data_IF_581302172033
#
_entry.id   IF_581302172033
#
_cell.length_a   1.000
_cell.length_b   1.000
_cell.length_c   1.000
_cell.angle_alpha   90.00
_cell.angle_beta   90.00
_cell.angle_gamma   90.00
#
_symmetry.space_group_name_H-M   'P 1'
#
loop_
_entity.id
_entity.type
_entity.pdbx_description
1 polymer ?
#
# COMPACT_ATOMS: atom_id res chain seq x y z
N UNK A 1 -16.65 8.13 -22.45
CA UNK A 1 -15.94 8.98 -21.75
C UNK A 1 -15.05 7.65 -20.62
N UNK A 2 -13.88 8.30 -21.14
CA UNK A 2 -12.65 7.25 -20.63
C UNK A 2 -12.82 6.90 -19.11
N UNK A 3 -12.98 5.41 -18.86
CA UNK A 3 -12.71 5.31 -17.36
C UNK A 3 -11.08 5.23 -16.58
N UNK A 4 -10.87 6.53 -15.65
CA UNK A 4 -9.69 6.18 -15.35
C UNK A 4 -9.18 5.22 -14.73
N UNK A 5 -8.98 3.60 -15.45
CA UNK A 5 -8.90 2.84 -14.70
C UNK A 5 -7.17 2.80 -13.71
N UNK A 6 -7.33 3.72 -12.99
CA UNK A 6 -6.26 3.88 -12.24
C UNK A 6 -6.22 2.38 -11.44
N UNK A 7 -4.69 2.06 -11.48
CA UNK A 7 -4.70 0.43 -10.92
C UNK A 7 -4.04 1.10 -9.98
N UNK A 8 -4.56 0.55 -8.48
CA UNK A 8 -3.45 0.90 -7.46
C UNK A 8 -3.32 -0.35 -6.60
N UNK A 9 -2.02 -0.61 -6.56
CA UNK A 9 -1.20 -1.96 -5.75
C UNK A 9 -1.54 -1.67 -4.53
N UNK A 10 -1.98 -2.53 -3.61
CA UNK A 10 -2.14 -2.41 -2.32
C UNK A 10 -1.38 -3.04 -1.71
N UNK A 11 -0.73 -2.77 -0.60
CA UNK A 11 0.67 -3.42 0.22
C UNK A 11 0.00 -3.30 1.84
N UNK A 12 -0.40 -4.67 2.23
CA UNK A 12 -1.21 -4.96 3.79
C UNK A 12 -0.29 -5.70 4.45
N UNK A 13 -0.09 -5.28 5.65
CA UNK A 13 0.22 -6.31 6.91
C UNK A 13 -0.49 -7.31 6.26
N UNK A 14 0.03 -8.73 7.24
CA UNK A 14 -0.89 -10.13 7.04
C UNK A 14 -1.93 -10.01 8.06
N UNK A 15 -1.74 -9.73 9.13
CA UNK A 15 -3.27 -9.55 10.17
C UNK A 15 -4.16 -8.82 9.99
N UNK A 16 -3.74 -7.75 8.86
CA UNK A 16 -4.99 -6.81 7.94
C UNK A 16 -5.71 -7.89 7.15
N UNK A 17 -5.17 -8.63 6.34
CA UNK A 17 -5.73 -9.48 5.71
C UNK A 17 -6.48 -10.44 6.09
N UNK A 18 -5.84 -11.43 7.39
CA UNK A 18 -6.94 -11.93 8.03
C UNK A 18 -7.71 -11.78 8.56
N UNK A 19 -7.82 -10.27 9.13
CA UNK A 19 -9.47 -9.91 9.83
C UNK A 19 -10.42 -9.64 8.58
N UNK A 20 -9.78 -9.17 7.41
CA UNK A 20 -10.92 -9.12 6.50
C UNK A 20 -10.91 -10.01 5.70
N UNK A 21 -10.75 -11.09 5.61
CA UNK A 21 -10.63 -12.50 5.65
C UNK A 21 -11.78 -13.19 6.35
N UNK A 22 -11.50 -13.00 7.58
CA UNK A 22 -12.49 -13.38 8.68
C UNK A 22 -13.67 -12.55 8.63
N UNK A 23 -13.81 -11.27 8.25
CA UNK A 23 -15.35 -10.48 7.86
C UNK A 23 -15.68 -10.84 6.52
N UNK A 24 -15.31 -11.35 6.07
CA UNK A 24 -15.72 -11.59 4.82
C UNK A 24 -16.80 -13.07 4.89
N UNK A 25 -16.21 -13.95 5.51
CA UNK A 25 -16.62 -15.33 5.92
C UNK A 25 -17.45 -15.46 6.94
N UNK A 26 -17.64 -14.21 8.19
CA UNK A 26 -19.07 -13.16 9.03
C UNK A 26 -20.39 -12.85 8.20
N UNK A 27 -19.90 -12.20 7.00
CA UNK A 27 -20.76 -11.20 6.19
C UNK A 27 -21.44 -12.45 4.88
N UNK A 28 -20.69 -13.35 4.76
CA UNK A 28 -21.32 -14.69 3.62
C UNK A 28 -21.67 -15.39 4.50
N UNK A 29 -21.87 -15.78 6.10
CA UNK A 29 -22.72 -16.18 6.70
C UNK A 29 -23.87 -15.47 7.15
N UNK A 30 -23.87 -14.52 7.57
CA UNK A 30 -24.83 -13.75 7.67
C UNK A 30 -25.54 -13.13 6.59
N UNK A 31 -25.39 -12.84 5.53
CA UNK A 31 -26.28 -12.56 4.46
C UNK A 31 -26.56 -13.55 3.51
N UNK A 32 -25.96 -14.61 3.82
CA UNK A 32 -26.23 -15.87 2.65
C UNK A 32 -25.96 -15.85 1.50
N UNK A 33 -24.74 -15.13 1.14
CA UNK A 33 -24.21 -14.48 -0.11
C UNK A 33 -22.72 -14.43 0.27
N UNK A 34 -22.14 -15.03 -1.14
CA UNK A 34 -20.40 -15.05 -1.18
C UNK A 34 -20.37 -13.67 -1.30
N UNK A 35 -19.08 -13.09 -0.29
CA UNK A 35 -18.69 -12.16 -0.21
C UNK A 35 -16.94 -12.25 -0.70
N UNK A 36 -16.15 -11.58 -1.46
CA UNK A 36 -15.24 -11.66 -1.78
C UNK A 36 -14.42 -10.45 -1.07
N UNK A 37 -12.99 -11.12 -1.07
CA UNK A 37 -12.50 -10.20 -0.17
C UNK A 37 -12.01 -8.16 -0.68
N UNK A 38 -12.23 -8.43 -1.89
CA UNK A 38 -12.21 -7.61 -2.67
C UNK A 38 -13.34 -6.40 -2.62
N UNK A 39 -15.11 -6.96 -1.99
CA UNK A 39 -15.34 -6.10 -1.65
C UNK A 39 -15.64 -5.62 -0.01
N UNK A 40 -15.25 -6.61 0.61
CA UNK A 40 -14.65 -5.86 2.07
C UNK A 40 -13.93 -5.25 1.73
N UNK A 41 -12.63 -5.19 1.46
CA UNK A 41 -11.67 -4.18 1.29
C UNK A 41 -12.22 -2.83 0.83
N UNK A 42 -12.53 -2.88 -0.42
CA UNK A 42 -13.20 -1.53 -0.81
C UNK A 42 -14.08 -0.94 0.13
N UNK A 43 -15.10 -1.68 0.58
CA UNK A 43 -16.36 -1.11 1.61
C UNK A 43 -15.58 -0.45 3.17
N UNK A 44 -13.86 -0.64 3.54
CA UNK A 44 -13.61 -0.53 4.52
C UNK A 44 -12.27 0.68 4.32
N UNK A 45 -11.92 0.65 3.28
CA UNK A 45 -11.28 2.07 2.42
C UNK A 45 -12.65 2.97 2.32
N UNK A 46 -13.52 2.57 1.33
CA UNK A 46 -14.76 4.18 1.50
C UNK A 46 -14.91 4.10 2.55
N UNK A 47 -15.17 3.67 3.67
CA UNK A 47 -15.87 4.15 5.20
C UNK A 47 -14.63 4.26 6.18
N UNK A 48 -13.27 4.21 5.65
CA UNK A 48 -12.64 4.96 6.30
C UNK A 48 -12.50 6.66 5.20
N UNK A 49 -12.33 6.69 4.59
CA UNK A 49 -12.58 8.14 3.44
C UNK A 49 -13.48 8.81 4.26
N UNK A 50 -15.20 8.31 4.10
CA UNK A 50 -15.76 9.01 4.56
C UNK A 50 -15.54 9.64 6.06
N UNK A 51 -14.15 9.09 6.52
CA UNK A 51 -13.48 9.72 7.83
C UNK A 51 -12.78 10.69 7.89
N UNK A 52 -12.47 11.10 6.63
CA UNK A 52 -11.13 11.96 5.93
C UNK A 52 -10.55 13.10 6.82
N UNK A 53 -11.31 13.54 7.46
CA UNK A 53 -11.51 14.85 8.29
C UNK A 53 -10.67 14.56 9.74
N UNK A 54 -10.34 13.32 9.96
CA UNK A 54 -9.79 13.20 11.39
C UNK A 54 -8.46 13.35 11.31
N UNK A 55 -7.91 14.62 12.23
CA UNK A 55 -6.75 14.59 12.60
C UNK A 55 -5.76 13.56 12.74
N UNK A 56 -6.12 12.47 13.03
CA UNK A 56 -5.34 11.12 13.07
C UNK A 56 -5.08 10.16 12.07
N UNK A 57 -5.65 10.73 10.62
CA UNK A 57 -5.55 10.56 9.31
C UNK A 57 -4.56 11.23 8.67
N UNK A 58 -4.58 12.24 8.69
CA UNK A 58 -3.65 13.02 8.07
C UNK A 58 -2.27 13.00 8.30
N UNK A 59 -2.28 12.71 10.12
CA UNK A 59 -0.70 12.37 10.84
C UNK A 59 -0.54 10.99 10.15
N UNK A 60 -1.09 10.40 9.79
CA UNK A 60 -0.61 8.93 9.96
C UNK A 60 0.46 8.50 7.92
N UNK A 61 -1.12 9.62 7.51
CA UNK A 61 -0.30 9.69 5.67
C UNK A 61 0.83 10.07 6.05
N UNK A 62 1.19 11.15 6.78
CA UNK A 62 2.35 12.02 6.74
C UNK A 62 3.46 10.89 7.45
N UNK A 63 3.65 10.55 8.23
CA UNK A 63 4.39 9.69 8.92
C UNK A 63 4.48 8.10 7.68
N UNK A 64 3.88 7.85 7.58
CA UNK A 64 4.10 6.56 6.26
C UNK A 64 4.86 7.00 4.91
N UNK A 65 4.00 8.67 4.11
CA UNK A 65 4.72 9.05 3.06
C UNK A 65 6.41 8.92 3.58
N UNK A 66 6.66 10.06 5.19
CA UNK A 66 8.12 9.83 4.96
C UNK A 66 9.06 8.63 5.69
N UNK A 67 7.91 7.78 5.94
CA UNK A 67 8.75 6.11 6.10
C UNK A 67 8.95 5.86 4.57
N UNK A 68 8.29 5.91 3.92
CA UNK A 68 8.52 5.36 2.26
C UNK A 68 9.59 6.23 1.74
N UNK A 69 9.50 7.91 1.73
CA UNK A 69 10.52 8.19 1.56
C UNK A 69 11.54 8.17 2.17
N UNK A 70 12.08 7.65 3.63
CA UNK A 70 13.25 7.41 3.62
C UNK A 70 13.97 5.81 3.24
N UNK A 71 12.60 5.11 3.14
CA UNK A 71 12.73 3.42 2.54
C UNK A 71 13.66 3.76 0.86
N UNK A 72 12.80 4.21 0.33
CA UNK A 72 13.50 4.89 -1.15
C UNK A 72 14.95 5.33 -0.98
N UNK A 73 15.32 6.41 -0.14
CA UNK A 73 16.58 7.27 -0.29
C UNK A 73 17.47 5.83 0.35
N UNK A 74 17.42 5.33 1.53
CA UNK A 74 18.44 4.21 1.72
C UNK A 74 18.64 2.91 0.70
N UNK A 75 17.56 2.57 -0.19
CA UNK A 75 17.50 1.87 -1.75
C UNK A 75 17.98 2.70 -2.62
N UNK A 76 18.28 3.65 -2.35
CA UNK A 76 19.34 4.57 -3.76
C UNK A 76 20.75 4.95 -3.10
N UNK A 77 20.60 4.85 -1.70
CA UNK A 77 21.87 4.96 -1.31
C UNK A 77 22.97 3.43 -0.89
N UNK A 78 22.30 2.32 -1.34
CA UNK A 78 22.97 0.78 -1.02
C UNK A 78 23.11 0.32 -2.83
N UNK A 79 22.30 0.65 -3.39
CA UNK A 79 22.44 1.07 -4.93
C UNK A 79 23.70 1.66 -5.28
N UNK A 80 23.68 2.94 -5.18
CA UNK A 80 24.88 3.84 -5.47
C UNK A 80 26.69 3.52 -4.64
N UNK A 81 26.87 2.65 -3.73
CA UNK A 81 27.53 1.80 -3.05
C UNK A 81 27.63 0.93 -3.98
N UNK A 82 26.92 0.21 -4.63
CA UNK A 82 27.23 -1.26 -4.95
C UNK A 82 27.77 -0.38 -6.88
N UNK A 83 27.13 0.28 -7.04
CA UNK A 83 28.15 1.07 -8.23
C UNK A 83 29.32 1.40 -8.21
N UNK A 84 29.05 2.17 -7.11
CA UNK A 84 31.16 2.33 -6.84
C UNK A 84 31.96 1.41 -6.71
N UNK A 85 31.46 0.39 -5.93
CA UNK A 85 32.55 -0.85 -5.87
C UNK A 85 32.62 -1.83 -7.15
N UNK A 86 31.89 -1.73 -8.41
CA UNK A 86 32.35 -2.38 -9.66
C UNK A 86 32.89 -1.44 -10.50
N UNK A 87 34.28 -0.57 -10.27
CA UNK A 87 34.82 0.59 -10.65
C UNK A 87 35.50 -0.19 -11.56
N UNK A 88 34.96 0.02 -13.09
CA UNK A 88 35.54 -0.33 -14.39
C UNK A 88 35.74 1.25 -14.58
N UNK A 89 36.93 1.68 -14.85
CA UNK A 89 37.17 2.45 -14.88
C UNK A 89 36.82 3.55 -16.68
N UNK A 90 36.13 4.30 -17.03
CA UNK A 90 36.05 4.31 -18.44
C UNK A 90 36.84 4.69 -19.57
N UNK A 91 36.97 4.41 -20.07
CA UNK A 91 37.68 4.30 -21.32
C UNK A 91 37.82 5.48 -22.22
N UNK A 92 38.53 6.19 -21.78
CA UNK A 92 37.86 7.64 -23.08
C UNK A 92 38.84 7.03 -24.14
N UNK A 93 37.86 7.44 -25.63
CA UNK A 93 38.76 7.14 -26.74
C UNK A 93 38.68 8.54 -27.18
#
# INVERSE_FOLDING_TARGET
MGELSARVLLVLPQDVLDRARALAGRTTAAYKLPVSLQVVLRALIEEALKRDDHPGLLANIERQARAVRQRRRTARAVGARRGARSGRPARRI
#
